data_IF_973482282000
#
_entry.id   IF_973482282000
#
_cell.length_a   1.000
_cell.length_b   1.000
_cell.length_c   1.000
_cell.angle_alpha   90.00
_cell.angle_beta   90.00
_cell.angle_gamma   90.00
#
_symmetry.space_group_name_H-M   'P 1'
#
loop_
_entity.id
_entity.type
_entity.pdbx_description
1 polymer ?
#
# COMPACT_ATOMS: atom_id res chain seq x y z
N UNK A 1 14.05 -35.19 -3.65
CA UNK A 1 13.46 -34.79 -4.11
C UNK A 1 12.65 -33.36 -4.00
N UNK A 2 12.55 -33.20 -4.73
CA UNK A 2 12.10 -31.88 -5.62
C UNK A 2 11.21 -31.43 -4.88
N UNK A 3 10.74 -32.67 -3.86
CA UNK A 3 9.38 -32.17 -3.10
C UNK A 3 9.71 -31.35 -2.04
N UNK A 4 10.53 -31.64 -0.85
CA UNK A 4 10.54 -30.95 -0.26
C UNK A 4 10.96 -29.27 -0.56
N UNK A 5 10.88 -28.68 -1.74
CA UNK A 5 11.52 -27.33 -2.38
C UNK A 5 10.03 -27.31 -2.97
N UNK A 6 8.79 -27.35 -2.64
CA UNK A 6 7.66 -26.88 -3.60
C UNK A 6 7.05 -25.79 -3.48
N UNK A 7 7.46 -25.41 -1.74
CA UNK A 7 6.50 -24.71 -1.63
C UNK A 7 7.44 -23.20 -1.29
N UNK A 8 8.59 -23.69 -1.73
CA UNK A 8 9.71 -22.78 -1.48
C UNK A 8 10.10 -22.03 -2.94
N UNK A 9 9.40 -23.37 -3.87
CA UNK A 9 10.05 -22.75 -5.42
C UNK A 9 8.62 -21.54 -5.63
N UNK A 10 7.60 -22.18 -5.15
CA UNK A 10 6.06 -21.42 -5.68
C UNK A 10 6.89 -19.84 -5.29
N UNK A 11 6.64 -20.27 -3.81
CA UNK A 11 7.40 -18.79 -2.94
C UNK A 11 8.59 -17.51 -4.46
N UNK A 12 9.31 -18.50 -4.44
CA UNK A 12 10.47 -18.05 -5.91
C UNK A 12 10.05 -17.68 -6.61
N UNK A 13 9.06 -18.33 -6.84
CA UNK A 13 8.55 -17.66 -8.46
C UNK A 13 7.66 -16.56 -8.62
N UNK A 14 6.62 -16.25 -7.27
CA UNK A 14 6.00 -15.43 -7.25
C UNK A 14 7.29 -14.19 -7.06
N UNK A 15 7.77 -14.44 -5.93
CA UNK A 15 8.80 -13.23 -5.98
C UNK A 15 9.51 -12.64 -7.31
N UNK A 16 10.12 -13.65 -7.95
CA UNK A 16 10.68 -13.40 -9.20
C UNK A 16 10.38 -13.12 -10.47
N UNK A 17 8.92 -13.38 -10.58
CA UNK A 17 8.68 -13.60 -11.98
C UNK A 17 7.08 -12.81 -11.99
N UNK A 18 6.75 -12.72 -10.61
CA UNK A 18 5.55 -12.15 -11.04
C UNK A 18 5.02 -10.63 -9.93
N UNK A 19 5.85 -10.55 -8.90
CA UNK A 19 6.29 -9.56 -8.11
C UNK A 19 6.79 -8.57 -8.66
N UNK A 20 6.28 -7.60 -8.21
CA UNK A 20 6.74 -6.20 -8.30
C UNK A 20 6.43 -4.86 -7.39
N UNK A 21 7.83 -4.01 -8.05
CA UNK A 21 7.99 -3.19 -6.49
C UNK A 21 7.87 -1.60 -6.73
N UNK A 22 6.91 -1.37 -6.10
CA UNK A 22 6.80 0.26 -6.41
C UNK A 22 6.31 1.58 -5.10
N UNK A 23 6.71 2.30 -5.67
CA UNK A 23 6.04 3.28 -4.18
C UNK A 23 5.08 4.07 -4.05
N UNK A 24 4.70 3.68 -2.90
CA UNK A 24 3.18 5.04 -2.79
C UNK A 24 3.33 5.54 -1.77
N UNK A 25 2.38 6.53 -1.66
CA UNK A 25 2.00 7.19 -0.94
C UNK A 25 1.70 7.00 1.06
N UNK A 26 1.92 7.43 2.16
CA UNK A 26 0.52 6.55 2.81
C UNK A 26 -0.28 7.90 3.31
N UNK A 27 -1.59 7.34 3.14
CA UNK A 27 -2.76 8.40 3.37
C UNK A 27 -3.41 7.81 4.29
N UNK A 28 -3.62 6.73 5.26
CA UNK A 28 -3.64 7.14 6.21
C UNK A 28 -3.45 5.09 6.79
N UNK A 29 -3.68 5.14 8.25
CA UNK A 29 -3.58 3.74 8.97
C UNK A 29 -4.73 3.40 9.11
N UNK A 30 -4.83 2.05 9.48
CA UNK A 30 -6.00 1.53 10.42
C UNK A 30 -5.49 0.42 11.99
N UNK A 31 -6.45 0.75 12.47
CA UNK A 31 -6.01 -0.01 14.58
C UNK A 31 -5.87 -1.68 13.78
N UNK A 32 -5.21 -2.17 14.85
CA UNK A 32 -4.39 -3.23 14.20
C UNK A 32 -6.07 -4.31 15.07
N UNK A 33 -6.30 -5.60 14.09
CA UNK A 33 -7.38 -6.20 14.79
C UNK A 33 -7.65 -7.20 15.98
N UNK A 34 -6.19 -7.03 16.54
CA UNK A 34 -5.59 -8.34 17.09
C UNK A 34 -4.82 -7.72 18.14
N UNK A 35 -3.44 -8.38 18.43
CA UNK A 35 -2.61 -8.10 19.28
C UNK A 35 -1.43 -7.39 18.85
N UNK A 36 -1.66 -7.50 17.60
CA UNK A 36 -0.19 -6.64 16.74
C UNK A 36 0.21 -4.83 17.62
N UNK A 37 0.94 -4.79 17.11
CA UNK A 37 1.52 -3.20 17.71
C UNK A 37 0.97 -2.10 16.86
N UNK A 38 0.01 -1.02 17.37
CA UNK A 38 0.52 -0.07 16.80
C UNK A 38 -0.47 -0.21 15.63
N UNK A 39 -0.09 -0.87 14.27
CA UNK A 39 -0.89 -0.47 12.98
C UNK A 39 -1.27 -1.31 12.33
N UNK A 40 -2.70 -1.70 11.96
CA UNK A 40 -3.09 -2.93 11.16
C UNK A 40 -2.71 -2.94 10.20
N UNK A 41 -3.32 -1.89 9.16
CA UNK A 41 -2.14 -1.67 7.96
C UNK A 41 -2.03 -0.15 7.00
N UNK A 42 -1.51 -0.23 6.58
CA UNK A 42 -1.69 1.24 6.03
C UNK A 42 -2.13 1.47 4.41
N UNK A 43 -2.77 2.82 4.47
CA UNK A 43 -3.71 2.65 3.31
C UNK A 43 -2.10 3.72 2.74
N UNK A 44 -2.62 2.91 1.34
CA UNK A 44 -1.52 3.59 0.11
C UNK A 44 -2.67 4.45 -0.88
N UNK A 45 -1.92 5.21 -1.30
CA UNK A 45 -2.14 6.24 -2.64
C UNK A 45 -1.40 6.25 -3.76
N UNK A 46 -1.59 7.06 -4.70
CA UNK A 46 -0.76 7.39 -5.84
C UNK A 46 -1.49 8.82 -6.56
N UNK A 47 -0.56 9.54 -7.40
CA UNK A 47 -1.69 10.73 -7.71
C UNK A 47 -1.69 10.19 -9.10
N UNK A 48 -3.09 10.75 -10.08
CA UNK A 48 -3.18 11.04 -11.34
C UNK A 48 -2.04 12.04 -11.81
N UNK A 49 -2.03 12.16 -12.98
CA UNK A 49 -1.51 13.16 -13.57
C UNK A 49 -2.22 14.54 -13.31
N UNK A 50 -3.33 14.34 -13.32
CA UNK A 50 -4.20 15.79 -13.02
C UNK A 50 -3.67 16.17 -11.37
N UNK A 51 -2.82 15.37 -10.31
CA UNK A 51 -2.55 15.24 -9.51
C UNK A 51 -3.69 14.92 -8.59
N UNK A 52 -4.75 14.54 -8.80
CA UNK A 52 -5.87 13.64 -7.90
C UNK A 52 -5.22 12.28 -7.15
N UNK A 53 -5.31 12.36 -5.31
CA UNK A 53 -5.30 11.20 -4.89
C UNK A 53 -5.61 10.10 -4.64
N UNK A 54 -5.34 8.93 -5.16
CA UNK A 54 -6.04 7.38 -5.68
C UNK A 54 -5.93 6.28 -4.84
N UNK A 55 -6.73 6.30 -4.13
CA UNK A 55 -6.43 4.77 -3.22
C UNK A 55 -6.25 3.53 -4.07
N UNK A 56 -4.80 3.25 -3.50
CA UNK A 56 -4.61 1.78 -4.15
C UNK A 56 -4.54 0.72 -3.74
N UNK A 57 -4.87 0.36 -2.09
CA UNK A 57 -4.96 -0.38 -1.23
C UNK A 57 -3.95 -0.51 -0.30
N UNK A 58 -3.86 -1.12 0.53
CA UNK A 58 -3.19 -1.48 2.05
C UNK A 58 -2.33 -2.43 2.08
N UNK A 59 -1.29 -2.27 3.02
CA UNK A 59 0.25 -2.75 3.20
C UNK A 59 -0.53 -3.48 4.39
N UNK A 60 -0.76 -4.65 5.04
CA UNK A 60 -0.69 -5.55 6.70
C UNK A 60 0.11 -6.14 6.67
N UNK A 61 1.40 -6.26 6.00
CA UNK A 61 2.16 -7.74 6.28
C UNK A 61 4.06 -6.65 5.88
N UNK A 62 4.74 -7.31 6.46
CA UNK A 62 5.71 -6.97 5.84
C UNK A 62 6.98 -5.70 7.11
N UNK A 63 5.72 -5.38 8.35
CA UNK A 63 6.30 -5.04 9.44
C UNK A 63 6.75 -5.68 10.48
N UNK A 64 7.81 -5.47 11.21
CA UNK A 64 8.43 -6.17 12.25
C UNK A 64 7.95 -5.13 13.46
N UNK A 65 7.35 -5.31 14.62
CA UNK A 65 7.26 -4.30 15.62
C UNK A 65 7.83 -3.89 16.12
N UNK A 66 9.34 -3.60 15.87
CA UNK A 66 10.14 -2.15 15.67
C UNK A 66 9.95 -1.82 14.55
N UNK A 67 9.02 -1.93 13.02
CA UNK A 67 9.22 -0.99 12.18
C UNK A 67 7.50 -0.24 12.08
N UNK A 68 6.63 -1.33 13.21
CA UNK A 68 5.47 -0.59 13.32
C UNK A 68 5.21 0.62 14.13
N UNK A 69 6.19 0.44 15.34
CA UNK A 69 6.64 1.38 16.30
C UNK A 69 6.72 2.64 15.61
N UNK A 70 7.90 2.44 14.83
CA UNK A 70 8.78 3.60 13.79
C UNK A 70 7.99 3.70 13.16
N UNK A 71 7.40 3.97 12.36
CA UNK A 71 6.23 4.09 11.54
C UNK A 71 5.00 4.77 12.09
N UNK A 72 4.83 4.64 13.05
CA UNK A 72 3.47 5.21 14.34
C UNK A 72 3.96 6.38 14.58
N UNK A 73 5.01 6.64 15.11
CA UNK A 73 5.88 7.48 15.12
C UNK A 73 5.79 8.32 14.45
N UNK A 74 6.60 8.57 13.55
CA UNK A 74 6.29 9.16 12.29
C UNK A 74 5.15 9.82 11.84
N UNK A 75 4.08 8.64 11.91
CA UNK A 75 3.05 9.50 11.37
C UNK A 75 1.69 9.92 12.48
N UNK A 76 2.47 10.42 13.44
CA UNK A 76 1.98 10.74 14.61
C UNK A 76 1.67 12.65 14.10
N UNK A 77 2.79 13.21 13.67
CA UNK A 77 3.20 14.53 13.55
C UNK A 77 2.26 14.74 11.91
N UNK A 78 2.05 13.77 10.83
CA UNK A 78 0.66 13.60 9.68
C UNK A 78 -0.34 13.87 10.15
N UNK A 79 -0.86 13.65 11.21
CA UNK A 79 -2.47 13.47 11.38
C UNK A 79 -2.96 14.44 10.35
N UNK A 80 -4.18 13.91 9.68
CA UNK A 80 -5.00 14.96 9.65
C UNK A 80 -6.43 14.96 9.61
N UNK A 81 -7.60 15.90 10.01
CA UNK A 81 -8.39 15.54 10.07
C UNK A 81 -9.61 14.58 8.59
N UNK A 82 -9.21 15.54 7.57
CA UNK A 82 -9.83 14.75 6.90
C UNK A 82 -9.22 13.63 5.83
N UNK A 83 -10.15 12.74 5.15
CA UNK A 83 -9.89 11.68 3.86
C UNK A 83 -8.74 12.64 3.29
N UNK A 84 -8.25 12.23 2.51
CA UNK A 84 -6.74 13.58 1.89
C UNK A 84 -7.23 12.79 0.03
N UNK A 85 -7.97 11.55 0.10
CA UNK A 85 -8.19 11.10 -1.42
C UNK A 85 -9.52 11.93 -2.15
N UNK A 86 -9.23 12.11 -3.56
CA UNK A 86 -10.30 12.45 -4.13
C UNK A 86 -11.34 11.96 -4.10
N UNK A 87 -11.29 10.85 -4.19
CA UNK A 87 -12.63 9.64 -4.45
C UNK A 87 -12.58 8.45 -3.06
N UNK A 88 -13.18 8.35 -2.37
CA UNK A 88 -13.24 7.60 -0.91
C UNK A 88 -13.15 5.96 -1.90
N UNK A 89 -12.43 5.38 -1.32
CA UNK A 89 -12.26 3.73 -1.64
C UNK A 89 -13.22 2.65 -2.14
N UNK A 90 -13.36 2.11 -3.11
CA UNK A 90 -14.46 1.10 -3.77
C UNK A 90 -15.51 0.46 -3.01
N UNK A 91 -16.61 0.70 -2.79
CA UNK A 91 -17.18 0.11 -1.98
C UNK A 91 -17.13 -1.01 -1.61
N UNK A 92 -16.65 -1.88 -2.49
CA UNK A 92 -16.24 -3.21 -2.48
C UNK A 92 -15.44 -3.50 -1.45
N UNK A 93 -14.36 -2.42 -1.46
CA UNK A 93 -12.92 -3.14 -0.55
C UNK A 93 -12.97 -2.53 1.03
N UNK A 94 -11.72 -3.40 1.53
CA UNK A 94 -11.69 -3.26 3.02
C UNK A 94 -12.49 -2.23 3.25
N UNK A 95 -12.26 -1.17 2.43
CA UNK A 95 -12.48 0.46 3.53
C UNK A 95 -13.14 1.08 2.55
N UNK A 96 -14.60 0.13 2.03
CA UNK A 96 -15.21 1.15 1.00
C UNK A 96 -16.76 1.34 2.32
N UNK A 97 -16.37 0.73 3.17
CA UNK A 97 -18.02 1.30 4.32
C UNK A 97 -17.51 2.65 4.86
N UNK A 98 -18.39 3.24 5.15
CA UNK A 98 -18.72 4.65 5.70
C UNK A 98 -18.05 4.08 7.17
N UNK A 99 -18.47 2.81 8.05
CA UNK A 99 -18.42 3.00 8.94
C UNK A 99 -16.95 2.55 9.19
N UNK A 100 -16.27 1.51 8.49
CA UNK A 100 -14.72 1.55 7.72
C UNK A 100 -13.76 2.36 7.96
N UNK A 101 -14.43 3.56 7.15
CA UNK A 101 -13.84 4.60 7.15
C UNK A 101 -13.81 5.87 8.15
N UNK A 102 -14.76 5.66 8.77
CA UNK A 102 -14.79 6.45 9.70
C UNK A 102 -13.71 6.07 11.07
N UNK A 103 -12.90 5.34 10.61
CA UNK A 103 -12.13 4.49 12.16
C UNK A 103 -10.24 4.54 11.31
N UNK A 104 -10.39 5.17 10.17
CA UNK A 104 -9.60 5.24 9.64
C UNK A 104 -8.46 6.63 10.41
N UNK A 105 -7.19 6.44 10.34
CA UNK A 105 -6.42 7.49 11.09
C UNK A 105 -5.57 7.97 9.55
N UNK A 106 -6.52 9.13 9.19
CA UNK A 106 -5.60 9.76 8.05
C UNK A 106 -4.51 10.78 8.26
N UNK A 107 -3.84 10.84 7.33
CA UNK A 107 -2.56 11.31 7.63
C UNK A 107 -2.31 12.37 6.71
N UNK A 108 -1.89 13.58 6.28
CA UNK A 108 -1.15 14.61 5.83
C UNK A 108 -0.53 13.19 4.50
N UNK A 109 -0.44 13.72 3.19
CA UNK A 109 0.40 12.37 2.41
C UNK A 109 1.28 12.67 1.84
N UNK A 110 2.28 12.67 2.97
CA UNK A 110 3.78 13.22 2.70
C UNK A 110 4.59 11.99 3.02
N UNK A 111 4.33 10.83 3.59
CA UNK A 111 5.48 9.60 3.45
C UNK A 111 5.18 8.60 2.26
N UNK A 112 6.18 8.70 1.72
CA UNK A 112 6.17 7.29 1.09
C UNK A 112 7.05 6.08 1.16
N UNK A 113 6.21 5.08 1.12
CA UNK A 113 7.08 3.66 1.18
C UNK A 113 6.75 2.69 -0.04
N UNK A 114 7.61 1.83 0.06
CA UNK A 114 7.61 0.81 -0.80
C UNK A 114 7.08 -0.58 -0.52
N UNK A 115 6.57 -1.37 -1.24
CA UNK A 115 6.03 -2.36 -1.40
C UNK A 115 6.16 -3.15 -2.66
N UNK A 116 6.08 -4.27 -2.31
CA UNK A 116 5.91 -5.18 -3.49
C UNK A 116 4.54 -5.96 -3.61
N UNK A 117 4.19 -6.25 -4.78
CA UNK A 117 2.63 -6.77 -5.13
C UNK A 117 2.79 -7.19 -6.30
N UNK A 118 1.41 -8.05 -6.34
CA UNK A 118 1.51 -9.19 -7.42
C UNK A 118 1.01 -8.93 -8.43
N UNK A 119 -0.11 -7.98 -8.82
CA UNK A 119 -0.80 -7.77 -9.67
C UNK A 119 -1.97 -6.28 -9.32
N UNK A 120 -2.21 -5.80 -9.94
CA UNK A 120 -3.87 -4.50 -9.77
C UNK A 120 -4.93 -5.39 -10.20
N UNK A 121 -5.50 -5.66 -9.14
CA UNK A 121 -6.86 -6.16 -9.63
C UNK A 121 -7.94 -5.25 -10.76
N UNK A 122 -9.03 -5.67 -11.96
CA UNK A 122 -9.21 -4.55 -12.18
C UNK A 122 -10.26 -3.81 -11.33
N UNK A 123 -10.38 -3.17 -10.20
CA UNK A 123 -11.22 -2.52 -9.07
C UNK A 123 -9.61 -1.27 -9.13
N UNK A 124 -9.03 -2.06 -9.48
CA UNK A 124 -7.54 -0.72 -9.40
C UNK A 124 -6.98 -0.96 -8.36
N UNK A 125 -6.99 -1.83 -7.55
CA UNK A 125 -6.60 -2.11 -6.17
C UNK A 125 -5.30 -3.22 -6.48
N UNK A 126 -4.25 -2.82 -5.35
CA UNK A 126 -3.03 -3.79 -5.56
C UNK A 126 -3.23 -5.48 -4.40
N UNK A 127 -2.96 -6.47 -5.24
CA UNK A 127 -3.58 -7.43 -4.57
C UNK A 127 -1.85 -7.82 -4.03
N UNK A 128 -2.09 -8.93 -2.51
CA UNK A 128 -0.64 -9.33 -2.15
C UNK A 128 0.37 -8.28 -1.94
N UNK A 129 0.26 -7.21 -1.19
CA UNK A 129 0.81 -6.14 -0.53
C UNK A 129 1.73 -6.18 0.38
N UNK A 130 3.31 -6.75 0.25
CA UNK A 130 3.83 -6.70 1.75
C UNK A 130 4.68 -5.26 1.27
N UNK A 131 4.77 -4.77 2.83
CA UNK A 131 5.69 -3.57 2.88
C UNK A 131 7.00 -3.95 3.02
N UNK A 132 7.81 -3.03 2.37
CA UNK A 132 9.53 -2.93 2.15
C UNK A 132 9.99 -1.83 3.21
N UNK A 133 9.65 -1.19 3.06
CA UNK A 133 10.34 -0.20 3.64
C UNK A 133 9.97 1.51 3.26
N UNK A 134 10.27 2.56 4.28
CA UNK A 134 10.22 3.87 3.87
C UNK A 134 11.12 4.87 3.04
N UNK A 135 10.60 5.08 1.92
CA UNK A 135 11.83 6.17 1.11
C UNK A 135 11.26 7.00 1.56
N UNK A 136 12.79 8.22 2.19
CA UNK A 136 12.54 9.31 2.66
C UNK A 136 13.07 9.94 1.73
N UNK A 137 13.57 9.30 0.55
CA UNK A 137 14.38 9.93 -0.98
C UNK A 137 13.73 10.03 -2.20
N UNK A 138 12.30 10.05 -1.61
CA UNK A 138 11.45 10.84 -2.78
C UNK A 138 10.41 11.02 -2.56
N UNK A 139 9.59 12.37 -3.40
CA UNK A 139 8.43 12.84 -3.09
C UNK A 139 7.50 12.65 -3.34
N UNK A 140 6.08 12.50 -1.93
CA UNK A 140 5.09 12.28 -2.60
C UNK A 140 4.18 12.79 -3.57
N UNK A 141 4.54 14.06 -4.05
CA UNK A 141 3.63 14.69 -5.26
C UNK A 141 4.35 13.99 -6.03
N UNK A 142 5.07 12.89 -6.57
CA UNK A 142 5.90 12.31 -7.63
C UNK A 142 5.33 10.84 -7.68
N UNK A 143 5.00 10.02 -6.76
CA UNK A 143 4.31 8.88 -6.80
C UNK A 143 2.98 9.01 -7.54
N UNK A 144 3.52 8.40 -8.74
CA UNK A 144 2.41 8.05 -10.26
C UNK A 144 2.81 6.56 -9.96
N UNK A 145 1.10 6.09 -10.13
CA UNK A 145 0.76 4.42 -11.00
C UNK A 145 1.35 4.29 -11.84
N UNK A 146 2.64 2.83 -12.17
CA UNK A 146 3.18 2.48 -12.86
C UNK A 146 2.36 1.90 -14.15
N UNK A 147 2.80 2.00 -15.43
CA UNK A 147 1.70 1.21 -16.34
C UNK A 147 1.76 -0.44 -16.14
N UNK A 148 0.55 -1.11 -16.47
CA UNK A 148 1.15 -2.33 -16.33
C UNK A 148 1.54 -3.03 -17.66
N UNK A 149 2.27 -4.08 -16.84
CA UNK A 149 3.31 -4.48 -17.92
C UNK A 149 2.27 -4.96 -19.59
N UNK A 150 1.57 -5.23 -18.67
CA UNK A 150 0.73 -6.06 -19.77
C UNK A 150 -0.10 -5.30 -20.69
N UNK A 151 -0.47 -3.62 -20.19
CA UNK A 151 -1.11 -2.64 -20.93
C UNK A 151 0.26 -2.02 -22.25
N UNK A 152 1.17 -2.48 -21.55
CA UNK A 152 2.12 -1.40 -22.46
C UNK A 152 2.72 -1.76 -23.26
N UNK A 153 2.03 -1.89 -23.93
CA UNK A 153 2.23 -1.99 -24.88
C UNK A 153 3.25 -0.51 -24.76
N UNK A 154 3.42 -0.05 -24.30
CA UNK A 154 3.52 0.62 -24.37
C UNK A 154 4.20 1.33 -25.47
N UNK A 155 4.26 1.26 -25.67
CA UNK A 155 4.90 1.55 -25.58
C UNK A 155 5.10 1.82 -26.60
N UNK A 156 4.71 1.92 -26.69
CA UNK A 156 4.99 2.19 -27.24
C UNK A 156 5.18 2.94 -27.26
#
# INVERSE_FOLDING_TARGET
>A
MPNENHGTDLFEIIRTTRSNREEFVVIGWSDPESSRHRIGSLLLGYYTPEGKLIYAGRAGTGMPEAELERLWQRLQPLAADKMPLAIPPPRGSRFGSPLVLSRVHWVRPEMVVEVSYVEWTPDGLLRHVVYLGERQDKLASEVRRSRPHSGEPRSR
#
